data_IF_680357499898
#
_entry.id   IF_680357499898
#
_cell.length_a   1.000
_cell.length_b   1.000
_cell.length_c   1.000
_cell.angle_alpha   90.00
_cell.angle_beta   90.00
_cell.angle_gamma   90.00
#
_symmetry.space_group_name_H-M   'P 1'
#
loop_
_entity.id
_entity.type
_entity.pdbx_description
1 polymer ?
#
# COMPACT_ATOMS: atom_id res chain seq x y z
N UNK A 1 8.60 2.34 -9.18
CA UNK A 1 8.03 1.28 -9.10
C UNK A 1 8.92 0.58 -9.93
N UNK A 2 9.65 -0.38 -9.58
CA UNK A 2 10.44 -1.56 -9.73
C UNK A 2 9.89 -2.71 -10.58
N UNK A 3 9.74 -3.02 -11.48
CA UNK A 3 8.95 -4.68 -12.28
C UNK A 3 10.02 -6.22 -11.97
N UNK A 4 9.74 -6.44 -11.02
CA UNK A 4 10.37 -7.55 -11.20
C UNK A 4 9.55 -8.46 -10.51
N UNK A 5 9.01 -9.61 -11.32
CA UNK A 5 8.01 -10.60 -11.64
C UNK A 5 7.18 -10.77 -10.23
N UNK A 6 5.88 -10.16 -10.98
CA UNK A 6 5.03 -10.24 -9.61
C UNK A 6 4.29 -9.85 -8.68
N UNK A 7 5.34 -9.27 -8.14
CA UNK A 7 5.43 -8.54 -6.64
C UNK A 7 5.46 -6.74 -7.11
N UNK A 8 4.25 -6.03 -6.99
CA UNK A 8 3.66 -4.76 -6.23
C UNK A 8 4.14 -4.53 -5.49
N UNK A 9 5.56 -3.83 -4.87
CA UNK A 9 5.82 -3.23 -3.98
C UNK A 9 5.80 -1.56 -4.17
N UNK A 10 4.83 -1.12 -3.13
CA UNK A 10 4.50 0.47 -3.03
C UNK A 10 5.85 0.93 -1.43
N UNK A 11 6.49 2.01 -2.36
CA UNK A 11 7.19 2.36 -1.00
C UNK A 11 6.75 3.90 -0.46
N UNK A 12 6.97 4.74 0.48
CA UNK A 12 6.61 6.18 0.73
C UNK A 12 8.11 6.83 0.14
N UNK A 13 7.34 7.32 -0.89
CA UNK A 13 8.87 8.36 -1.81
C UNK A 13 9.37 9.35 -1.44
N UNK A 14 8.21 10.10 -0.52
CA UNK A 14 8.13 11.05 0.18
C UNK A 14 7.18 11.51 0.78
N UNK A 15 6.93 12.85 1.88
CA UNK A 15 6.06 13.53 2.20
C UNK A 15 5.85 14.63 2.11
N UNK A 16 4.46 15.10 1.88
CA UNK A 16 4.12 16.99 1.74
C UNK A 16 4.54 17.45 2.95
N UNK A 17 4.35 17.04 4.05
CA UNK A 17 4.04 17.23 5.42
C UNK A 17 5.75 17.67 6.29
N UNK A 18 6.23 16.06 5.84
CA UNK A 18 7.62 16.24 6.72
C UNK A 18 8.49 15.09 6.01
N UNK A 19 9.51 15.25 5.86
CA UNK A 19 10.94 14.05 5.19
C UNK A 19 11.69 13.57 6.14
N UNK A 20 11.47 14.09 7.68
CA UNK A 20 11.59 13.63 8.36
C UNK A 20 10.25 12.50 9.67
N UNK A 21 9.24 12.59 8.78
CA UNK A 21 8.61 11.55 10.01
C UNK A 21 8.87 10.39 9.91
N UNK A 22 8.96 10.14 11.18
CA UNK A 22 8.84 8.88 12.00
C UNK A 22 8.04 7.80 12.46
N UNK A 23 8.02 6.56 12.14
CA UNK A 23 7.36 5.21 12.16
C UNK A 23 6.53 5.49 13.99
N UNK A 24 6.02 6.91 14.23
CA UNK A 24 5.59 6.47 15.65
C UNK A 24 4.82 5.85 16.50
N UNK A 25 3.78 4.89 15.31
CA UNK A 25 2.73 4.01 15.89
C UNK A 25 2.74 2.61 15.44
N UNK A 26 4.29 2.37 14.90
CA UNK A 26 4.88 1.41 14.89
C UNK A 26 5.50 0.32 15.89
N UNK A 27 5.26 -0.24 17.47
CA UNK A 27 5.79 -0.46 18.26
C UNK A 27 7.08 -1.06 18.55
N UNK A 28 7.49 -1.58 17.30
CA UNK A 28 8.77 -1.66 17.22
C UNK A 28 9.76 -1.48 16.16
N UNK A 29 8.84 -0.73 15.63
CA UNK A 29 10.37 0.35 14.61
C UNK A 29 9.68 2.13 15.14
N UNK A 30 9.65 2.67 16.35
CA UNK A 30 9.15 3.43 16.36
C UNK A 30 9.77 4.91 15.77
N UNK A 31 11.25 4.07 15.81
CA UNK A 31 12.64 5.88 15.50
C UNK A 31 12.66 5.74 14.07
N UNK A 32 11.95 5.05 13.22
CA UNK A 32 12.32 4.38 11.86
C UNK A 32 12.01 5.50 10.74
N UNK A 33 12.46 6.08 10.01
CA UNK A 33 12.19 7.19 9.39
C UNK A 33 10.94 6.23 8.22
N UNK A 34 9.97 7.25 8.03
CA UNK A 34 8.85 6.75 6.75
C UNK A 34 9.73 6.52 5.82
N UNK A 35 10.33 7.41 5.10
CA UNK A 35 10.76 7.27 4.48
C UNK A 35 11.08 6.19 3.74
N UNK A 36 11.29 5.46 2.53
CA UNK A 36 11.67 4.39 1.35
C UNK A 36 10.93 2.96 2.37
N UNK A 37 9.69 3.24 3.47
CA UNK A 37 9.41 2.30 3.73
C UNK A 37 8.40 1.07 2.79
N UNK A 38 8.69 0.21 2.65
CA UNK A 38 7.78 -0.14 2.02
C UNK A 38 6.61 -0.35 2.81
N UNK A 39 5.11 -0.15 2.19
CA UNK A 39 4.00 0.30 2.79
C UNK A 39 2.82 -0.62 1.85
N UNK A 40 3.08 -1.71 1.07
CA UNK A 40 2.20 -2.50 0.49
C UNK A 40 3.21 -3.55 -0.53
N UNK A 41 2.23 -4.45 -0.47
CA UNK A 41 3.69 -5.88 -1.12
C UNK A 41 2.55 -7.07 -1.24
N UNK A 42 3.12 -8.43 -1.98
CA UNK A 42 2.64 -9.74 -2.02
C UNK A 42 1.20 -9.47 -2.89
N UNK A 43 0.89 -8.43 -3.81
CA UNK A 43 -0.21 -8.65 -4.67
C UNK A 43 0.08 -9.53 -5.61
N UNK A 44 -0.77 -10.84 -5.67
CA UNK A 44 -0.71 -11.59 -6.63
C UNK A 44 -1.53 -11.56 -7.96
N UNK A 45 -1.49 -11.67 -9.18
CA UNK A 45 -2.35 -10.92 -10.72
C UNK A 45 -3.29 -12.03 -10.47
N UNK A 46 -4.49 -11.89 -10.37
CA UNK A 46 -5.57 -12.98 -11.07
C UNK A 46 -6.06 -12.80 -12.33
N UNK A 47 -5.55 -11.50 -13.26
CA UNK A 47 -6.21 -11.71 -14.41
C UNK A 47 -7.21 -10.35 -14.59
N UNK A 48 -7.87 -9.96 -15.61
CA UNK A 48 -8.28 -8.55 -15.80
C UNK A 48 -8.26 -7.83 -14.90
N UNK A 49 -6.83 -6.97 -14.86
CA UNK A 49 -6.06 -5.77 -14.56
C UNK A 49 -6.49 -5.81 -13.01
N UNK A 50 -6.74 -6.96 -12.39
CA UNK A 50 -6.72 -7.32 -10.77
C UNK A 50 -5.72 -8.16 -10.01
N UNK A 51 -5.23 -7.53 -8.61
CA UNK A 51 -4.25 -8.61 -7.67
C UNK A 51 -5.25 -8.59 -6.64
N UNK A 52 -4.71 -9.64 -6.02
CA UNK A 52 -5.39 -9.56 -4.57
C UNK A 52 -4.00 -10.35 -4.00
N UNK A 53 -4.61 -10.94 -2.47
CA UNK A 53 -3.56 -11.12 -1.80
C UNK A 53 -2.53 -10.30 -1.02
N UNK A 54 -2.67 -9.03 -1.50
CA UNK A 54 -1.87 -8.21 -0.78
C UNK A 54 -2.35 -7.90 0.29
N UNK A 55 -0.73 -6.54 1.04
CA UNK A 55 -1.09 -5.98 2.46
C UNK A 55 -1.15 -4.59 1.84
N UNK A 56 -1.34 -3.91 2.99
CA UNK A 56 -1.17 -2.50 2.84
C UNK A 56 -0.95 -2.03 4.48
N UNK A 57 0.07 -1.20 4.88
CA UNK A 57 0.33 -0.47 5.96
C UNK A 57 0.27 0.44 6.33
N UNK A 58 -0.02 0.93 7.31
CA UNK A 58 -0.78 2.64 7.59
C UNK A 58 0.20 3.23 8.74
N UNK A 59 1.35 3.81 8.03
CA UNK A 59 2.03 4.35 9.46
C UNK A 59 1.29 5.68 9.60
N UNK A 60 0.10 6.16 10.01
CA UNK A 60 -0.75 6.75 10.51
C UNK A 60 -1.45 6.12 11.88
N UNK A 61 -1.43 4.89 11.56
CA UNK A 61 -2.46 4.07 12.73
C UNK A 61 -1.31 2.45 13.18
N UNK A 62 0.14 2.39 12.47
CA UNK A 62 0.25 1.06 12.71
C UNK A 62 -0.52 -0.26 12.68
N UNK A 63 -1.26 -0.40 11.79
CA UNK A 63 -1.55 -1.60 11.35
C UNK A 63 -1.35 -1.62 10.22
N UNK A 64 -1.53 -3.07 9.99
CA UNK A 64 -1.59 -3.83 8.87
C UNK A 64 -2.80 -4.10 7.82
N UNK A 65 -3.31 -4.43 6.83
CA UNK A 65 -4.47 -4.66 6.22
C UNK A 65 -4.39 -5.38 5.11
N UNK A 66 -5.31 -6.41 4.80
CA UNK A 66 -5.40 -7.33 3.82
C UNK A 66 -5.74 -6.72 2.47
N UNK A 67 -5.26 -6.28 1.17
CA UNK A 67 -5.51 -5.50 0.40
C UNK A 67 -5.35 -6.64 -1.00
N UNK A 68 -6.78 -5.59 -1.64
CA UNK A 68 -6.66 -6.13 -3.75
C UNK A 68 -6.63 -4.61 -4.43
N UNK A 69 -6.33 -4.97 -5.18
CA UNK A 69 -5.87 -3.97 -6.02
C UNK A 69 -6.58 -4.01 -7.74
N UNK A 70 -7.08 -3.06 -8.18
CA UNK A 70 -7.65 -3.08 -9.48
C UNK A 70 -7.32 -1.93 -10.12
N UNK A 71 -6.77 -2.08 -11.60
CA UNK A 71 -6.42 -0.74 -12.60
C UNK A 71 -7.72 -0.94 -13.28
N UNK A 72 -8.19 0.32 -13.07
CA UNK A 72 -9.23 0.75 -13.52
C UNK A 72 -9.15 1.49 -14.88
N UNK A 73 -8.44 2.12 -15.27
CA UNK A 73 -7.56 2.85 -16.65
C UNK A 73 -6.53 2.62 -16.74
N UNK A 74 -6.07 3.21 -17.61
CA UNK A 74 -4.27 2.96 -17.93
C UNK A 74 -3.66 3.89 -17.47
N UNK A 75 -4.10 4.98 -15.94
CA UNK A 75 -3.35 5.74 -15.22
C UNK A 75 -4.02 5.78 -13.44
N UNK A 76 -5.19 5.28 -13.68
CA UNK A 76 -5.88 4.82 -12.28
C UNK A 76 -5.73 3.82 -11.77
N UNK A 77 -4.98 3.49 -10.49
CA UNK A 77 -5.36 2.60 -9.37
C UNK A 77 -6.03 2.69 -8.41
N UNK A 78 -6.98 1.85 -8.36
CA UNK A 78 -8.03 1.18 -6.90
C UNK A 78 -7.62 0.40 -6.03
N UNK A 79 -6.88 0.83 -4.58
CA UNK A 79 -6.34 -0.25 -3.69
C UNK A 79 -7.28 -0.30 -2.74
N UNK A 80 -8.07 -1.50 -2.00
CA UNK A 80 -8.86 -1.80 -1.42
C UNK A 80 -8.79 -2.65 -0.10
N UNK A 81 -8.40 -1.77 1.05
CA UNK A 81 -8.32 -2.55 2.10
C UNK A 81 -9.21 -2.86 2.86
N UNK A 82 -8.98 -4.17 3.46
CA UNK A 82 -10.10 -4.57 4.40
C UNK A 82 -9.71 -5.48 5.90
N UNK A 83 -10.48 -5.75 6.25
CA UNK A 83 -10.41 -6.84 7.59
C UNK A 83 -11.20 -7.85 7.47
N UNK A 84 -11.07 -8.94 7.52
CA UNK A 84 -11.63 -10.39 7.43
C UNK A 84 -11.93 -9.90 5.74
N UNK A 85 -13.24 -9.76 5.93
CA UNK A 85 -14.10 -10.08 4.22
C UNK A 85 -14.21 -8.63 3.69
N UNK A 86 -13.40 -8.24 2.12
CA UNK A 86 -13.53 -7.54 1.72
C UNK A 86 -14.57 -6.24 2.12
N UNK A 87 -15.97 -6.90 2.32
CA UNK A 87 -16.89 -6.17 2.47
C UNK A 87 -16.55 -4.74 3.38
N UNK A 88 -15.82 -4.82 4.63
CA UNK A 88 -15.41 -4.21 5.42
C UNK A 88 -14.02 -3.74 5.63
N UNK A 89 -13.76 -2.21 4.89
CA UNK A 89 -12.95 -1.83 4.20
C UNK A 89 -13.26 -0.20 3.31
N UNK A 90 -11.70 0.17 3.22
CA UNK A 90 -11.89 1.42 2.47
C UNK A 90 -10.62 1.30 1.24
N UNK A 91 -11.54 2.02 0.16
CA UNK A 91 -10.43 2.10 -1.13
C UNK A 91 -10.14 3.50 -1.36
N UNK A 92 -8.84 3.52 -1.39
CA UNK A 92 -7.86 4.24 -2.25
C UNK A 92 -7.69 4.48 -3.49
N UNK A 93 -7.92 5.66 -3.92
CA UNK A 93 -7.30 5.59 -5.75
C UNK A 93 -5.99 6.38 -6.07
N UNK A 94 -5.37 5.77 -6.56
CA UNK A 94 -4.12 6.43 -6.81
C UNK A 94 -3.73 6.38 -8.37
N UNK A 95 -3.15 7.61 -8.88
CA UNK A 95 -3.54 7.82 -10.32
C UNK A 95 -1.95 8.34 -10.51
N UNK A 96 -1.17 7.34 -11.63
CA UNK A 96 -0.40 8.02 -11.82
C UNK A 96 0.13 9.27 -12.59
N UNK A 97 0.54 10.18 -12.38
CA UNK A 97 0.71 11.50 -13.01
C UNK A 97 1.85 11.20 -14.08
#
# INVERSE_FOLDING_TARGET
MAETNEIYTGTISGSTDNKDRKDHHNPELRERSLLNVIVLGDFKYVGNLQWQDGWVYDPNNGKTYRCKMQLIDRKTLEIRGYIGISLFGRTETWTKR
#
